data_IF_633874613709
#
_entry.id   IF_633874613709
#
_cell.length_a   1.000
_cell.length_b   1.000
_cell.length_c   1.000
_cell.angle_alpha   90.00
_cell.angle_beta   90.00
_cell.angle_gamma   90.00
#
_symmetry.space_group_name_H-M   'P 1'
#
loop_
_entity.id
_entity.type
_entity.pdbx_description
1 polymer ?
#
# COMPACT_ATOMS: atom_id res chain seq x y z
N UNK A 1 18.35 13.48 -5.33
CA UNK A 1 18.78 12.68 -5.33
C UNK A 1 18.03 11.94 -4.70
N UNK A 2 17.33 11.74 -3.11
CA UNK A 2 16.79 10.94 -2.14
C UNK A 2 15.33 10.50 -3.33
N UNK A 3 14.99 10.69 -3.90
CA UNK A 3 13.56 9.89 -4.35
C UNK A 3 14.64 8.96 -5.27
N UNK A 4 15.46 9.00 -6.37
CA UNK A 4 16.19 7.95 -7.05
C UNK A 4 16.15 6.66 -5.93
N UNK A 5 16.75 7.16 -5.05
CA UNK A 5 17.18 5.80 -4.30
C UNK A 5 15.80 5.52 -3.43
N UNK A 6 14.85 6.34 -3.15
CA UNK A 6 13.68 5.74 -2.54
C UNK A 6 13.03 4.64 -3.21
N UNK A 7 12.25 5.05 -4.40
CA UNK A 7 12.02 4.76 -5.79
C UNK A 7 13.27 3.15 -6.32
N UNK A 8 14.51 3.00 -6.34
CA UNK A 8 15.40 1.95 -6.37
C UNK A 8 14.94 0.98 -5.08
N UNK A 9 14.81 1.51 -3.79
CA UNK A 9 14.89 0.40 -2.97
C UNK A 9 13.34 0.01 -2.79
N UNK A 10 12.37 1.01 -2.97
CA UNK A 10 11.02 0.19 -3.57
C UNK A 10 10.87 -0.87 -4.14
N UNK A 11 11.46 -0.58 -5.32
CA UNK A 11 11.54 -1.31 -6.79
C UNK A 11 12.21 -2.78 -5.95
N UNK A 12 13.15 -2.64 -5.05
CA UNK A 12 13.86 -3.84 -4.98
C UNK A 12 13.47 -4.60 -3.46
N UNK A 13 12.90 -4.40 -3.20
CA UNK A 13 11.70 -4.69 -1.72
C UNK A 13 10.97 -5.42 -2.44
N UNK A 14 9.67 -4.77 -3.43
CA UNK A 14 8.87 -5.45 -4.39
C UNK A 14 9.40 -6.55 -4.84
N UNK A 15 10.49 -6.69 -5.53
CA UNK A 15 10.79 -7.07 -6.41
C UNK A 15 10.91 -9.04 -5.37
N UNK A 16 11.76 -8.71 -4.61
CA UNK A 16 12.07 -9.89 -3.44
C UNK A 16 10.63 -10.97 -2.91
N UNK A 17 9.45 -9.89 -2.41
CA UNK A 17 8.40 -9.94 -1.72
C UNK A 17 7.48 -10.42 -3.06
N UNK A 18 7.01 -9.72 -3.93
CA UNK A 18 5.73 -9.88 -5.12
C UNK A 18 6.71 -11.11 -6.06
N UNK A 19 7.85 -11.15 -6.49
CA UNK A 19 8.34 -11.47 -7.67
C UNK A 19 8.93 -13.05 -7.36
N UNK A 20 9.66 -12.88 -6.54
CA UNK A 20 10.47 -14.02 -5.73
C UNK A 20 9.46 -15.15 -5.08
N UNK A 21 9.47 -14.23 -3.23
CA UNK A 21 8.35 -14.89 -2.16
C UNK A 21 7.34 -15.60 -2.99
N UNK A 22 6.26 -14.38 -3.70
CA UNK A 22 5.25 -15.12 -4.23
C UNK A 22 5.27 -15.68 -5.60
N UNK A 23 6.15 -16.18 -6.19
CA UNK A 23 6.37 -16.76 -7.98
C UNK A 23 5.95 -18.29 -7.40
N UNK A 24 6.16 -18.60 -6.19
CA UNK A 24 6.27 -20.18 -5.86
C UNK A 24 4.41 -20.31 -5.20
N UNK A 25 3.98 -21.57 -5.76
CA UNK A 25 2.46 -21.33 -5.63
C UNK A 25 2.19 -22.24 -3.74
N UNK A 26 3.12 -22.56 -3.22
CA UNK A 26 3.39 -23.03 -1.91
C UNK A 26 3.06 -21.93 -0.61
N UNK A 27 3.10 -20.15 -0.96
CA UNK A 27 3.42 -19.29 -0.47
C UNK A 27 2.41 -18.48 -0.55
N UNK A 28 1.43 -18.78 -1.87
CA UNK A 28 0.21 -18.19 -2.20
C UNK A 28 -0.58 -17.37 -1.09
N UNK A 29 -0.44 -17.78 -0.02
CA UNK A 29 -1.43 -17.39 0.98
C UNK A 29 -1.46 -16.66 1.88
N UNK A 30 0.57 -16.54 1.70
CA UNK A 30 0.90 -15.28 2.14
C UNK A 30 1.24 -14.17 1.66
N UNK A 31 0.87 -14.07 0.14
CA UNK A 31 1.01 -12.79 -0.22
C UNK A 31 -0.65 -12.28 -0.77
N UNK A 32 -1.56 -12.33 0.36
CA UNK A 32 -2.84 -11.83 0.12
C UNK A 32 -2.66 -10.98 1.20
N UNK A 33 -2.83 -9.74 1.14
CA UNK A 33 -3.85 -9.16 0.19
C UNK A 33 -3.03 -8.14 -0.70
N UNK A 34 -3.06 -8.48 -2.24
CA UNK A 34 -2.00 -7.66 -2.91
C UNK A 34 -1.80 -6.47 -3.09
N UNK A 35 -3.09 -5.60 -2.78
CA UNK A 35 -2.95 -4.41 -2.76
C UNK A 35 -1.98 -3.50 -1.81
N UNK A 36 -1.59 -4.47 -0.46
CA UNK A 36 -0.49 -4.11 0.47
C UNK A 36 0.70 -3.48 -0.41
N UNK A 37 0.86 -4.14 -1.50
CA UNK A 37 2.31 -4.17 -2.02
C UNK A 37 2.31 -3.20 -3.44
N UNK A 38 1.48 -2.28 -2.96
CA UNK A 38 1.36 -0.89 -3.69
C UNK A 38 1.97 0.28 -3.23
N UNK A 39 2.29 1.66 -4.16
CA UNK A 39 3.00 2.15 -3.61
C UNK A 39 2.15 3.07 -2.90
N UNK A 40 2.12 4.02 -1.54
CA UNK A 40 1.07 4.21 -0.51
C UNK A 40 0.33 5.12 -1.13
N UNK A 41 1.14 6.07 -2.18
CA UNK A 41 -0.23 6.96 -2.86
C UNK A 41 -1.05 6.33 -3.55
N UNK A 42 -0.69 5.27 -4.28
CA UNK A 42 -2.13 4.30 -5.19
C UNK A 42 -2.79 4.04 -4.27
N UNK A 43 -2.66 3.70 -2.82
CA UNK A 43 -3.40 3.34 -2.19
C UNK A 43 -4.46 4.44 -1.49
N UNK A 44 -3.95 5.57 -1.24
CA UNK A 44 -4.61 6.91 -0.98
C UNK A 44 -5.57 6.68 -2.32
N UNK A 45 -5.03 7.16 -3.48
CA UNK A 45 -5.69 7.06 -4.96
C UNK A 45 -7.20 6.25 -4.23
N UNK A 46 -7.02 5.32 -4.39
CA UNK A 46 -8.12 4.62 -4.29
C UNK A 46 -8.89 4.38 -3.65
N UNK A 47 -8.75 4.82 -1.91
CA UNK A 47 -9.80 5.27 -1.03
C UNK A 47 -10.27 6.88 -1.29
N UNK A 48 -9.33 7.35 -2.16
CA UNK A 48 -10.37 8.78 -2.64
C UNK A 48 -11.17 8.78 -3.60
N UNK A 49 -10.92 7.95 -4.27
CA UNK A 49 -12.23 7.76 -5.21
C UNK A 49 -13.47 6.88 -5.07
N UNK A 50 -12.82 5.84 -3.86
CA UNK A 50 -14.38 5.54 -3.31
C UNK A 50 -14.90 6.14 -2.22
N UNK A 51 -14.44 6.72 -1.32
CA UNK A 51 -15.07 7.10 0.10
C UNK A 51 -14.98 8.25 -0.24
N UNK A 52 -14.30 9.52 -1.09
CA UNK A 52 -13.75 10.62 -0.93
C UNK A 52 -12.93 10.91 -0.63
N UNK A 53 -12.52 12.39 -0.68
CA UNK A 53 -10.99 13.03 -0.12
C UNK A 53 -11.93 13.28 1.57
N UNK A 54 -10.32 12.67 2.39
CA UNK A 54 -10.17 13.04 3.79
C UNK A 54 -11.51 12.07 3.96
N UNK A 55 -11.36 11.21 4.20
CA UNK A 55 -13.06 10.81 4.36
C UNK A 55 -11.86 9.80 6.49
N UNK A 56 -11.04 9.36 5.90
CA UNK A 56 -10.61 8.57 7.41
C UNK A 56 -10.51 9.77 8.03
N UNK A 57 -10.17 10.97 7.98
CA UNK A 57 -9.85 11.83 8.85
C UNK A 57 -11.36 12.88 9.43
N UNK A 58 -12.13 12.84 8.10
CA UNK A 58 -13.28 12.90 8.87
C UNK A 58 -14.17 12.09 9.94
N UNK A 59 -13.99 10.70 9.91
CA UNK A 59 -14.33 9.78 10.51
C UNK A 59 -13.77 9.80 12.04
N UNK A 60 -12.34 10.38 11.75
CA UNK A 60 -11.51 10.76 13.32
C UNK A 60 -11.58 11.69 13.56
N UNK A 61 -12.52 12.82 13.04
CA UNK A 61 -13.49 13.89 13.49
C UNK A 61 -14.55 13.93 14.39
N UNK A 62 -14.98 12.71 13.61
CA UNK A 62 -16.42 12.57 14.20
C UNK A 62 -16.32 11.76 15.72
N UNK A 63 -15.38 11.12 16.05
CA UNK A 63 -15.05 9.89 16.93
C UNK A 63 -14.77 10.69 18.10
N UNK A 64 -13.42 11.47 17.82
CA UNK A 64 -13.21 12.62 19.19
C UNK A 64 -14.64 13.38 19.76
N UNK A 65 -14.55 12.81 20.75
CA UNK A 65 -15.40 13.48 21.89
C UNK A 65 -15.00 15.26 21.85
N UNK A 66 -15.83 16.29 22.16
CA UNK A 66 -15.51 17.33 22.03
C UNK A 66 -15.17 17.78 23.81
#
# INVERSE_FOLDING_TARGET
MSDLYWIYSFLQAFFSTVIVSCAQPTNFEYCFPVHEWFVPWVHDAIHMAEEGAYHSEKEALKECPK
#
